data_IF_306838774107
#
_entry.id   IF_306838774107
#
_cell.length_a   1.000
_cell.length_b   1.000
_cell.length_c   1.000
_cell.angle_alpha   90.00
_cell.angle_beta   90.00
_cell.angle_gamma   90.00
#
_symmetry.space_group_name_H-M   'P 1'
#
loop_
_entity.id
_entity.type
_entity.pdbx_description
1 polymer ?
#
# COMPACT_ATOMS: atom_id res chain seq x y z
N UNK A 1 64.94 -20.28 -12.35
CA UNK A 1 63.44 -20.75 -11.52
C UNK A 1 62.94 -19.82 -10.92
N UNK A 2 62.13 -18.87 -11.41
CA UNK A 2 61.46 -17.67 -10.51
C UNK A 2 60.74 -16.73 -10.86
N UNK A 3 59.95 -17.07 -12.81
CA UNK A 3 59.00 -15.86 -12.68
C UNK A 3 57.67 -16.16 -13.59
N UNK A 4 57.19 -17.00 -12.57
CA UNK A 4 55.61 -17.65 -13.15
C UNK A 4 54.69 -17.63 -12.12
N UNK A 5 54.60 -17.00 -11.12
CA UNK A 5 53.84 -16.37 -9.27
C UNK A 5 53.45 -15.20 -10.05
N UNK A 6 53.33 -14.24 -11.31
CA UNK A 6 52.72 -12.77 -10.76
C UNK A 6 51.49 -12.71 -11.64
N UNK A 7 50.80 -13.92 -12.45
CA UNK A 7 49.56 -13.69 -12.79
C UNK A 7 48.29 -14.27 -12.98
N UNK A 8 48.38 -14.62 -11.61
CA UNK A 8 47.12 -15.05 -11.03
C UNK A 8 45.98 -14.21 -10.26
N UNK A 9 46.53 -13.03 -9.81
CA UNK A 9 45.44 -12.25 -9.10
C UNK A 9 44.73 -11.03 -10.00
N UNK A 10 44.22 -10.75 -11.23
CA UNK A 10 43.85 -9.93 -11.59
C UNK A 10 42.73 -10.21 -12.47
N UNK A 11 41.44 -11.56 -12.31
CA UNK A 11 40.39 -11.80 -12.13
C UNK A 11 39.74 -11.08 -11.18
N UNK A 12 39.80 -9.55 -10.81
CA UNK A 12 39.10 -8.93 -9.68
C UNK A 12 37.27 -9.03 -10.36
N UNK A 13 36.56 -9.61 -9.95
CA UNK A 13 34.97 -9.85 -10.48
C UNK A 13 34.88 -8.10 -11.00
N UNK A 14 34.95 -8.62 -12.36
CA UNK A 14 34.15 -7.40 -12.85
C UNK A 14 32.27 -7.78 -12.80
N UNK A 15 31.81 -7.62 -11.60
CA UNK A 15 30.49 -7.17 -11.25
C UNK A 15 29.68 -6.55 -12.28
N UNK A 16 29.04 -7.56 -13.31
CA UNK A 16 28.24 -6.79 -14.11
C UNK A 16 27.22 -6.11 -13.42
N UNK A 17 27.22 -5.14 -13.18
CA UNK A 17 25.96 -4.40 -12.61
C UNK A 17 24.55 -4.68 -13.88
N UNK A 18 24.05 -5.96 -13.91
CA UNK A 18 23.18 -5.90 -14.87
C UNK A 18 21.88 -4.24 -14.82
N UNK A 19 22.18 -4.42 -16.09
CA UNK A 19 21.55 -2.54 -16.12
C UNK A 19 19.82 -3.17 -16.11
N UNK A 20 19.40 -1.97 -15.30
CA UNK A 20 17.99 -2.24 -15.13
C UNK A 20 17.26 -2.44 -16.11
N UNK A 21 16.24 -3.12 -16.40
CA UNK A 21 15.41 -3.62 -17.91
C UNK A 21 13.96 -2.79 -17.62
N UNK A 22 13.93 -1.80 -18.37
CA UNK A 22 12.77 -0.89 -18.25
C UNK A 22 12.17 -2.39 -19.49
N UNK A 23 11.12 -2.54 -19.54
CA UNK A 23 10.38 -3.34 -20.14
C UNK A 23 9.57 -2.53 -21.73
N UNK A 24 9.18 -3.13 -22.74
CA UNK A 24 8.80 -2.11 -23.76
C UNK A 24 7.42 -1.83 -22.98
N UNK A 25 6.65 -0.96 -24.06
CA UNK A 25 5.33 -0.52 -23.51
C UNK A 25 4.41 -1.34 -24.09
N UNK A 26 3.81 -1.79 -22.76
CA UNK A 26 2.29 -2.53 -23.66
C UNK A 26 1.31 -2.54 -24.96
N UNK A 27 0.87 -3.45 -25.47
CA UNK A 27 0.27 -3.41 -26.56
C UNK A 27 -1.46 -2.96 -26.09
N UNK A 28 -1.33 -3.60 -24.99
CA UNK A 28 -2.64 -3.60 -24.46
C UNK A 28 -2.84 -3.19 -22.88
N UNK A 29 -4.16 -2.31 -22.85
CA UNK A 29 -4.59 -1.77 -21.55
C UNK A 29 -4.01 -2.71 -20.55
N UNK A 30 -5.10 -3.64 -20.31
CA UNK A 30 -4.44 -5.40 -19.51
C UNK A 30 -3.68 -6.15 -19.97
N UNK A 31 -2.31 -6.25 -19.15
CA UNK A 31 -1.53 -7.23 -19.15
C UNK A 31 -0.56 -7.85 -18.32
N UNK A 32 -1.07 -8.98 -18.52
CA UNK A 32 -0.97 -10.02 -17.44
C UNK A 32 0.32 -11.02 -17.93
N UNK A 33 1.10 -10.75 -17.01
CA UNK A 33 2.51 -11.56 -17.57
C UNK A 33 3.05 -12.43 -16.24
N UNK A 34 2.30 -11.96 -15.50
CA UNK A 34 2.17 -13.14 -14.16
C UNK A 34 1.59 -14.58 -14.20
N UNK A 35 0.22 -14.50 -15.24
CA UNK A 35 -0.62 -15.73 -15.62
C UNK A 35 -1.63 -15.94 -14.44
N UNK A 36 -1.99 -15.09 -13.41
CA UNK A 36 -2.71 -15.27 -12.21
C UNK A 36 -3.96 -14.90 -12.62
N UNK A 37 -4.25 -14.37 -13.59
CA UNK A 37 -5.63 -13.68 -14.07
C UNK A 37 -6.42 -14.62 -15.29
N UNK A 38 -7.60 -15.06 -15.23
CA UNK A 38 -8.67 -15.60 -15.85
C UNK A 38 -8.37 -14.86 -17.25
N UNK A 39 -8.54 -15.64 -18.58
CA UNK A 39 -8.67 -15.02 -19.64
C UNK A 39 -9.36 -14.13 -20.09
N UNK A 40 -11.24 -14.32 -19.41
CA UNK A 40 -11.71 -13.81 -19.41
C UNK A 40 -12.04 -12.33 -18.80
N UNK A 41 -11.60 -12.64 -17.48
CA UNK A 41 -11.44 -11.26 -16.19
C UNK A 41 -10.32 -10.53 -17.30
N UNK A 42 -9.08 -11.28 -17.55
CA UNK A 42 -8.15 -9.99 -18.46
C UNK A 42 -9.16 -9.55 -19.67
N UNK A 43 -9.80 -10.05 -20.78
CA UNK A 43 -10.24 -9.71 -21.79
C UNK A 43 -11.47 -8.39 -21.57
N UNK A 44 -12.25 -8.67 -20.67
CA UNK A 44 -13.20 -7.91 -20.02
C UNK A 44 -12.40 -6.43 -19.02
N UNK A 45 -11.46 -6.64 -18.69
CA UNK A 45 -10.70 -5.50 -18.15
C UNK A 45 -10.11 -4.67 -19.29
N UNK A 46 -9.18 -5.85 -20.20
CA UNK A 46 -8.70 -4.73 -21.31
C UNK A 46 -10.07 -4.05 -21.79
N UNK A 47 -10.95 -4.77 -22.22
CA UNK A 47 -12.14 -4.14 -22.93
C UNK A 47 -12.91 -2.56 -21.95
N UNK A 48 -12.91 -2.58 -20.80
CA UNK A 48 -13.57 -1.80 -20.28
C UNK A 48 -12.46 -0.40 -20.03
N UNK A 49 -10.82 -0.52 -19.75
CA UNK A 49 -9.84 0.30 -19.74
C UNK A 49 -10.17 0.61 -21.15
N UNK A 50 -10.34 0.31 -22.53
CA UNK A 50 -10.29 0.67 -24.12
C UNK A 50 -11.35 1.88 -24.27
N UNK A 51 -12.89 1.09 -23.83
CA UNK A 51 -14.09 2.16 -23.18
C UNK A 51 -14.07 3.11 -22.76
N UNK A 52 -13.01 3.21 -21.67
CA UNK A 52 -12.98 4.22 -20.59
C UNK A 52 -11.89 5.26 -21.65
N UNK A 53 -10.62 5.04 -22.03
CA UNK A 53 -10.15 6.19 -22.54
C UNK A 53 -10.84 7.05 -23.80
N UNK A 54 -11.92 5.98 -24.80
CA UNK A 54 -12.35 6.64 -25.63
C UNK A 54 -13.36 7.15 -25.49
N UNK A 55 -14.21 7.44 -24.08
CA UNK A 55 -15.34 7.98 -23.66
C UNK A 55 -14.39 9.82 -23.21
N UNK A 56 -13.44 9.18 -21.43
CA UNK A 56 -12.75 10.61 -20.93
C UNK A 56 -11.44 11.15 -21.91
N UNK A 57 -11.01 10.13 -22.45
CA UNK A 57 -9.52 10.73 -23.26
C UNK A 57 -8.43 10.57 -22.22
N UNK A 58 -8.97 9.54 -20.78
CA UNK A 58 -7.70 9.67 -19.72
C UNK A 58 -7.34 7.90 -19.91
N UNK A 59 -5.92 7.48 -20.27
CA UNK A 59 -5.58 6.81 -19.83
C UNK A 59 -5.01 5.69 -18.91
N UNK A 60 -5.71 4.47 -18.66
CA UNK A 60 -5.53 3.92 -17.48
C UNK A 60 -4.85 2.33 -18.33
N UNK A 61 -3.72 2.15 -17.57
CA UNK A 61 -3.39 0.99 -17.99
C UNK A 61 -2.64 0.32 -16.67
N UNK A 62 -2.94 -1.47 -16.69
CA UNK A 62 -3.01 -2.39 -15.80
C UNK A 62 -1.77 -3.28 -16.16
N UNK A 63 -1.28 -3.39 -15.93
CA UNK A 63 -0.02 -4.57 -15.43
C UNK A 63 0.73 -5.06 -14.28
N UNK A 64 0.56 -6.97 -14.85
CA UNK A 64 0.30 -8.15 -14.19
C UNK A 64 2.02 -8.39 -14.16
N UNK A 65 3.26 -7.97 -13.43
CA UNK A 65 4.62 -8.78 -13.28
C UNK A 65 4.70 -10.28 -12.36
N UNK A 66 5.80 -10.71 -12.57
CA UNK A 66 5.52 -12.06 -11.74
C UNK A 66 6.61 -11.77 -10.30
N UNK A 67 7.42 -10.64 -10.65
CA UNK A 67 7.90 -10.06 -9.60
C UNK A 67 8.86 -8.84 -10.24
N UNK A 68 9.26 -8.01 -9.50
CA UNK A 68 10.10 -6.76 -9.63
C UNK A 68 11.51 -7.12 -10.58
N UNK A 69 11.52 -6.27 -11.44
CA UNK A 69 13.04 -6.66 -11.86
C UNK A 69 14.23 -5.89 -12.02
N UNK A 70 14.09 -4.94 -10.56
CA UNK A 70 15.17 -4.12 -10.19
C UNK A 70 15.57 -4.50 -8.86
N UNK A 71 16.56 -3.96 -8.89
CA UNK A 71 17.20 -3.38 -7.71
C UNK A 71 16.99 -2.57 -6.70
N UNK A 72 16.17 -1.47 -7.53
CA UNK A 72 15.76 0.17 -7.04
C UNK A 72 14.14 0.05 -5.93
N UNK A 73 13.99 0.84 -5.67
CA UNK A 73 12.61 0.78 -4.98
C UNK A 73 11.48 0.53 -5.67
N UNK A 74 10.49 -0.08 -5.20
CA UNK A 74 9.58 -0.39 -6.39
C UNK A 74 8.56 1.37 -6.66
N UNK A 75 8.73 2.33 -6.12
CA UNK A 75 8.71 3.63 -6.45
C UNK A 75 9.57 4.17 -7.45
N UNK A 76 10.39 4.21 -7.32
CA UNK A 76 11.60 4.68 -8.36
C UNK A 76 11.53 3.83 -9.89
N UNK A 77 11.47 2.54 -10.12
CA UNK A 77 11.13 1.35 -11.05
C UNK A 77 9.82 1.69 -11.46
N UNK A 78 8.90 2.01 -10.58
CA UNK A 78 7.25 2.33 -11.52
C UNK A 78 7.30 3.69 -11.95
N UNK A 79 8.21 4.59 -11.79
CA UNK A 79 8.25 6.20 -12.21
C UNK A 79 9.10 6.05 -13.49
N UNK A 80 10.05 4.93 -13.62
CA UNK A 80 10.82 5.07 -14.66
C UNK A 80 10.31 4.46 -15.83
N UNK A 81 9.33 3.44 -15.14
CA UNK A 81 8.78 2.48 -16.42
C UNK A 81 7.45 3.62 -17.14
N UNK A 82 6.99 3.79 -16.30
CA UNK A 82 5.38 4.96 -16.66
C UNK A 82 6.06 5.86 -17.16
N UNK A 83 6.85 6.51 -17.12
CA UNK A 83 7.99 7.78 -17.98
C UNK A 83 8.40 6.92 -19.11
N UNK A 84 8.69 5.88 -19.25
CA UNK A 84 9.45 5.23 -20.92
C UNK A 84 8.09 5.02 -21.04
N UNK A 85 7.40 4.54 -21.24
CA UNK A 85 5.84 4.12 -21.77
C UNK A 85 5.06 5.26 -21.94
N UNK A 86 5.28 6.57 -21.61
CA UNK A 86 4.72 7.63 -21.79
C UNK A 86 2.73 7.95 -21.44
N UNK A 87 2.49 6.67 -20.72
CA UNK A 87 1.36 6.45 -20.12
C UNK A 87 0.33 8.11 -20.15
N UNK A 88 -0.70 8.14 -21.04
CA UNK A 88 -1.75 9.80 -21.26
C UNK A 88 -1.01 10.49 -22.16
N UNK A 89 -1.89 11.73 -22.73
CA UNK A 89 -1.48 12.55 -24.07
C UNK A 89 -0.46 13.63 -23.29
N UNK A 90 0.37 13.37 -24.02
CA UNK A 90 1.38 14.58 -24.01
C UNK A 90 1.23 15.45 -23.17
N UNK A 91 0.36 16.22 -23.79
CA UNK A 91 -0.29 17.97 -22.65
C UNK A 91 -0.67 17.50 -21.80
N UNK A 92 -1.34 16.36 -21.42
CA UNK A 92 -2.64 16.32 -20.64
C UNK A 92 -2.02 15.76 -19.42
N UNK A 93 -1.23 15.27 -19.54
CA UNK A 93 -0.46 14.02 -18.39
C UNK A 93 -1.44 13.68 -17.95
N UNK A 94 -2.51 12.95 -18.29
CA UNK A 94 -3.74 12.70 -17.99
C UNK A 94 -3.78 10.85 -18.55
N UNK A 95 -2.47 10.05 -17.65
CA UNK A 95 -2.25 8.83 -17.35
C UNK A 95 -2.24 8.33 -16.05
N UNK A 96 -2.42 6.89 -16.16
CA UNK A 96 -2.23 5.96 -14.80
C UNK A 96 -1.67 4.83 -15.15
N UNK A 97 -0.92 4.19 -14.48
CA UNK A 97 -0.61 3.10 -14.27
C UNK A 97 -0.39 1.90 -12.98
N UNK A 98 -1.46 1.32 -13.13
CA UNK A 98 -1.55 0.32 -12.10
C UNK A 98 -0.42 -0.99 -12.22
N UNK A 99 0.52 -0.95 -11.36
CA UNK A 99 1.87 -2.21 -11.17
C UNK A 99 1.39 -3.12 -10.17
N UNK A 100 1.11 -4.16 -10.94
CA UNK A 100 1.17 -5.64 -9.70
C UNK A 100 2.37 -6.60 -9.95
N UNK A 101 3.33 -6.61 -8.69
CA UNK A 101 4.91 -7.28 -8.86
C UNK A 101 3.95 -8.71 -7.37
N UNK A 102 3.98 -9.92 -8.22
CA UNK A 102 2.76 -10.54 -7.63
C UNK A 102 3.72 -11.52 -6.25
N UNK A 103 5.36 -12.05 -6.55
CA UNK A 103 5.88 -12.79 -6.55
C UNK A 103 6.52 -11.63 -4.68
N UNK A 104 6.42 -10.27 -5.07
CA UNK A 104 6.64 -9.30 -4.03
C UNK A 104 6.25 -8.75 -3.44
N UNK A 105 4.54 -9.26 -3.48
CA UNK A 105 2.89 -8.88 -2.82
C UNK A 105 3.53 -7.31 -2.58
N UNK A 106 3.64 -6.65 -3.95
CA UNK A 106 3.86 -5.09 -4.25
C UNK A 106 2.32 -4.69 -5.30
N UNK A 107 1.73 -3.69 -4.92
CA UNK A 107 1.28 -2.85 -5.84
C UNK A 107 1.55 -1.85 -5.79
N UNK A 108 1.38 -0.99 -6.93
CA UNK A 108 2.08 0.38 -6.94
C UNK A 108 1.01 1.00 -8.30
N UNK A 109 0.43 2.06 -7.64
CA UNK A 109 -0.50 2.95 -8.76
C UNK A 109 0.21 4.25 -8.58
N UNK A 110 0.81 4.48 -10.08
CA UNK A 110 1.48 5.65 -10.81
C UNK A 110 0.19 6.37 -11.27
N UNK A 111 0.21 7.56 -10.74
CA UNK A 111 -0.79 8.67 -11.17
C UNK A 111 0.35 9.72 -12.66
N UNK A 112 -0.47 10.11 -13.52
CA UNK A 112 -0.09 11.25 -13.94
C UNK A 112 -0.33 12.42 -13.41
N UNK A 113 0.27 14.15 -13.74
CA UNK A 113 -0.20 15.17 -13.19
C UNK A 113 -1.45 15.62 -13.61
N UNK A 114 -2.10 15.22 -15.10
CA UNK A 114 -3.16 15.69 -15.16
C UNK A 114 -4.28 14.84 -14.72
N UNK A 115 -4.04 13.52 -13.93
CA UNK A 115 -4.95 13.00 -12.65
C UNK A 115 -4.84 13.44 -11.57
N UNK A 116 -4.10 13.84 -10.85
CA UNK A 116 -3.53 14.61 -9.27
C UNK A 116 -4.66 14.38 -8.85
N UNK A 117 -5.87 15.46 -9.07
CA UNK A 117 -6.82 16.52 -8.85
C UNK A 117 -7.68 15.64 -8.32
N UNK A 118 -7.97 14.17 -9.51
CA UNK A 118 -9.03 13.30 -8.66
C UNK A 118 -8.66 12.18 -8.57
N UNK A 119 -7.60 11.93 -8.55
CA UNK A 119 -6.35 10.22 -8.15
C UNK A 119 -5.65 11.21 -7.11
N UNK A 120 -5.85 11.85 -6.08
CA UNK A 120 -4.50 12.12 -4.72
C UNK A 120 -3.96 10.83 -4.19
N UNK A 121 -2.87 11.01 -3.96
CA UNK A 121 -2.62 9.66 -3.24
C UNK A 121 -2.60 8.99 -1.95
N UNK A 122 -3.32 9.34 -1.16
CA UNK A 122 -4.58 9.35 -0.54
C UNK A 122 -5.82 8.74 -0.90
N UNK A 123 -5.78 8.80 -1.75
CA UNK A 123 -7.52 7.97 -2.53
C UNK A 123 -6.76 6.57 -3.35
N UNK A 124 -5.58 7.00 -3.58
CA UNK A 124 -4.68 5.80 -4.37
C UNK A 124 -4.60 4.73 -3.51
N UNK A 125 -4.06 4.68 -2.22
CA UNK A 125 -3.39 4.52 -1.16
C UNK A 125 -4.90 3.59 -0.82
N UNK A 126 -5.56 4.51 -0.43
CA UNK A 126 -7.59 4.15 0.19
C UNK A 126 -8.03 2.84 -0.75
N UNK A 127 -7.71 3.52 -2.28
CA UNK A 127 -8.26 1.78 -3.55
C UNK A 127 -7.47 0.81 -3.19
N UNK A 128 -5.96 1.14 -2.88
CA UNK A 128 -5.39 -0.45 -2.51
C UNK A 128 -5.86 -0.84 -1.79
N UNK A 129 -5.65 -0.08 -0.46
CA UNK A 129 -5.89 -0.98 1.05
C UNK A 129 -7.05 -1.63 0.84
N UNK A 130 -8.64 -1.10 0.58
CA UNK A 130 -9.87 -1.60 0.41
C UNK A 130 -10.55 -1.95 -0.41
N UNK A 131 -9.86 -2.05 -1.56
CA UNK A 131 -10.52 -2.56 -2.96
C UNK A 131 -9.59 -3.95 -3.50
N UNK A 132 -8.06 -3.69 -3.61
CA UNK A 132 -7.38 -4.38 -4.13
C UNK A 132 -6.60 -6.04 -2.59
N UNK A 133 -5.91 -4.90 -2.05
CA UNK A 133 -4.94 -5.74 -1.20
C UNK A 133 -5.63 -6.76 -0.46
N UNK A 134 -7.07 -6.96 0.33
CA UNK A 134 -7.78 -7.92 1.15
C UNK A 134 -7.99 -8.99 0.26
N UNK A 135 -8.50 -8.61 -1.25
CA UNK A 135 -8.94 -9.72 -2.19
C UNK A 135 -7.24 -10.48 -2.42
N UNK A 136 -6.08 -9.80 -2.79
CA UNK A 136 -5.16 -10.36 -3.41
C UNK A 136 -4.43 -11.31 -1.75
N UNK A 137 -5.08 -11.18 -0.98
CA UNK A 137 -4.25 -11.71 0.61
C UNK A 137 -5.09 -12.83 0.84
N UNK A 138 -6.57 -13.29 -0.26
CA UNK A 138 -7.06 -14.59 -0.13
C UNK A 138 -7.12 -15.64 -1.79
N UNK A 139 -5.88 -14.81 -2.42
CA UNK A 139 -5.75 -15.19 -3.91
C UNK A 139 -6.61 -14.89 -4.82
N UNK A 140 -7.53 -13.97 -4.54
CA UNK A 140 -8.28 -13.73 -5.41
C UNK A 140 -7.61 -12.22 -5.99
N UNK A 141 -7.18 -12.58 -7.32
CA UNK A 141 -6.17 -11.54 -8.14
C UNK A 141 -7.40 -11.34 -9.07
N UNK A 142 -8.48 -11.93 -10.06
CA UNK A 142 -9.74 -11.73 -10.26
C UNK A 142 -10.30 -10.53 -9.88
N UNK A 143 -11.23 -10.54 -8.65
CA UNK A 143 -11.95 -9.80 -8.02
C UNK A 143 -11.01 -8.60 -7.96
N UNK A 144 -9.95 -8.80 -7.09
CA UNK A 144 -9.38 -7.84 -6.40
C UNK A 144 -8.78 -6.73 -7.98
N UNK A 145 -8.39 -7.35 -9.15
CA UNK A 145 -7.98 -6.66 -10.15
C UNK A 145 -9.32 -5.90 -10.91
N UNK A 146 -10.37 -6.48 -10.82
CA UNK A 146 -11.55 -6.06 -11.34
C UNK A 146 -12.36 -4.75 -10.36
N UNK A 147 -11.69 -5.09 -9.15
CA UNK A 147 -12.50 -4.48 -7.80
C UNK A 147 -11.44 -2.48 -7.93
N UNK A 148 -10.39 -2.90 -8.21
CA UNK A 148 -9.78 -2.07 -8.10
C UNK A 148 -9.50 -0.94 -9.24
N UNK A 149 -9.62 -1.45 -10.20
CA UNK A 149 -9.91 -1.13 -11.88
C UNK A 149 -11.31 0.16 -11.45
N UNK A 150 -12.44 -0.92 -11.09
CA UNK A 150 -13.92 -0.26 -11.11
C UNK A 150 -13.73 0.92 -10.30
N UNK A 151 -12.95 1.38 -9.42
CA UNK A 151 -12.77 2.18 -8.48
C UNK A 151 -11.44 3.11 -8.82
N UNK A 152 -10.63 3.14 -9.20
CA UNK A 152 -9.79 3.99 -10.18
C UNK A 152 -10.55 4.60 -10.94
N UNK A 153 -11.52 4.23 -12.17
CA UNK A 153 -11.79 4.95 -13.17
C UNK A 153 -13.24 5.46 -12.06
N UNK A 154 -14.20 5.18 -11.22
CA UNK A 154 -14.98 5.70 -10.66
C UNK A 154 -14.52 6.75 -10.38
N UNK A 155 -13.09 6.79 -9.58
CA UNK A 155 -12.33 8.22 -8.64
C UNK A 155 -12.00 9.14 -10.10
N UNK A 156 -11.99 8.94 -11.55
CA UNK A 156 -11.08 9.93 -12.14
C UNK A 156 -12.69 10.28 -12.96
N UNK A 157 -13.89 9.67 -12.77
CA UNK A 157 -15.22 10.38 -13.46
C UNK A 157 -15.60 10.78 -11.92
N UNK A 158 -15.27 10.91 -11.10
CA UNK A 158 -15.78 12.13 -10.03
C UNK A 158 -16.97 11.45 -8.85
N UNK A 159 -17.12 9.83 -9.45
CA UNK A 159 -18.16 9.17 -8.66
C UNK A 159 -17.80 8.04 -7.53
N UNK A 160 -16.33 8.37 -7.35
CA UNK A 160 -15.92 7.37 -6.19
C UNK A 160 -16.53 7.65 -4.74
N UNK A 161 -17.00 6.85 -4.41
CA UNK A 161 -17.64 6.98 -2.73
C UNK A 161 -16.78 6.14 -1.83
N UNK A 162 -16.05 6.32 -1.14
CA UNK A 162 -15.27 5.68 0.05
C UNK A 162 -16.01 4.73 0.60
N UNK A 163 -15.45 3.60 1.33
CA UNK A 163 -16.43 2.80 2.39
C UNK A 163 -16.77 3.55 3.58
N UNK A 164 -16.39 4.68 4.10
CA UNK A 164 -16.96 5.65 5.10
C UNK A 164 -15.89 5.41 6.16
N UNK A 165 -14.98 3.49 6.29
CA UNK A 165 -14.56 3.31 7.17
C UNK A 165 -12.74 3.75 6.92
N UNK A 166 -12.06 4.38 7.95
CA UNK A 166 -10.44 4.50 8.02
C UNK A 166 -10.01 3.38 8.67
N UNK A 167 -8.87 3.23 7.75
CA UNK A 167 -7.63 2.23 8.52
C UNK A 167 -7.64 1.76 9.93
N UNK A 168 -7.32 3.34 10.46
CA UNK A 168 -7.53 3.41 12.07
C UNK A 168 -8.62 2.72 12.69
N UNK A 169 -10.00 3.11 12.12
CA UNK A 169 -11.07 2.84 12.91
C UNK A 169 -11.36 1.24 12.63
N UNK A 170 -10.61 0.16 11.26
CA UNK A 170 -10.56 -1.12 10.99
C UNK A 170 -9.19 -1.99 11.88
N UNK A 171 -8.55 -0.79 12.30
CA UNK A 171 -7.48 -1.60 13.67
C UNK A 171 -7.87 -1.80 15.00
N UNK A 172 -9.55 -0.78 15.31
CA UNK A 172 -9.91 -1.34 16.59
C UNK A 172 -10.92 -2.45 17.16
N UNK A 173 -10.75 -3.26 16.01
CA UNK A 173 -11.91 -4.59 16.43
C UNK A 173 -10.39 -5.70 16.72
N UNK A 174 -9.43 -5.22 18.03
CA UNK A 174 -8.78 -6.56 18.20
C UNK A 174 -10.19 -7.28 18.60
N UNK A 175 -9.75 -8.82 18.66
CA UNK A 175 -10.83 -9.51 19.18
C UNK A 175 -10.42 -9.46 20.26
N UNK A 176 -11.78 -9.46 21.06
CA UNK A 176 -12.19 -9.79 22.34
C UNK A 176 -10.91 -10.23 23.68
N UNK A 177 -10.51 -8.72 24.01
CA UNK A 177 -9.46 -8.82 25.05
C UNK A 177 -10.42 -9.06 26.04
N UNK A 178 -9.86 -9.49 27.15
CA UNK A 178 -10.86 -10.21 28.30
C UNK A 178 -11.62 -8.62 29.00
N UNK A 179 -13.00 -9.16 28.94
CA UNK A 179 -13.75 -7.54 29.06
C UNK A 179 -13.22 -7.31 30.42
N UNK A 180 -12.49 -5.73 30.81
CA UNK A 180 -12.39 -5.72 32.20
C UNK A 180 -13.21 -5.87 33.42
N UNK A 181 -14.25 -6.12 32.94
CA UNK A 181 -15.96 -6.34 33.89
C UNK A 181 -15.62 -8.06 33.76
N UNK A 182 -15.00 -8.75 33.17
CA UNK A 182 -14.46 -10.09 33.44
C UNK A 182 -13.50 -10.66 34.68
N UNK A 183 -12.25 -9.73 34.24
CA UNK A 183 -11.12 -9.70 35.12
C UNK A 183 -11.53 -9.24 36.63
N UNK A 184 -12.75 -8.04 36.58
CA UNK A 184 -13.53 -8.10 37.83
C UNK A 184 -14.13 -8.98 38.59
N UNK A 185 -15.23 -9.36 37.84
CA UNK A 185 -15.69 -10.51 38.52
C UNK A 185 -14.54 -11.48 38.86
N UNK A 186 -13.67 -11.77 37.79
CA UNK A 186 -12.78 -13.15 38.40
C UNK A 186 -12.18 -12.46 39.93
N UNK A 187 -11.58 -10.92 39.75
CA UNK A 187 -10.79 -10.53 40.87
C UNK A 187 -11.62 -11.01 42.45
N UNK A 188 -13.41 -10.14 42.21
CA UNK A 188 -14.16 -10.37 43.01
C UNK A 188 -14.54 -11.85 43.37
N UNK A 189 -14.65 -12.75 42.68
CA UNK A 189 -14.95 -14.16 43.25
C UNK A 189 -13.47 -14.23 43.78
N UNK A 190 -12.57 -14.11 43.69
CA UNK A 190 -11.06 -14.67 44.54
C UNK A 190 -11.34 -13.85 45.67
N UNK A 191 -11.45 -12.55 46.00
CA UNK A 191 -11.99 -11.53 46.76
C UNK A 191 -13.05 -12.39 47.84
N UNK A 192 -13.82 -13.01 46.99
CA UNK A 192 -14.65 -13.43 48.14
C UNK A 192 -14.38 -15.22 49.04
N UNK A 193 -14.11 -15.66 47.45
CA UNK A 193 -13.12 -16.98 48.20
C UNK A 193 -12.13 -16.56 48.93
N UNK A 194 -11.21 -15.73 49.20
CA UNK A 194 -10.31 -15.80 50.26
C UNK A 194 -11.27 -14.64 51.31
N UNK A 195 -11.74 -14.42 51.34
CA UNK A 195 -12.64 -13.85 52.67
C UNK A 195 -13.58 -14.91 53.45
N UNK A 196 -13.98 -15.90 52.74
CA UNK A 196 -14.30 -17.21 53.30
C UNK A 196 -13.52 -18.32 53.74
N UNK A 197 -12.27 -17.91 53.77
CA UNK A 197 -10.87 -18.69 54.34
C UNK A 197 -10.39 -18.12 55.39
N UNK A 198 -10.93 -16.66 55.73
CA UNK A 198 -10.56 -16.36 56.77
C UNK A 198 -11.33 -15.32 57.56
N UNK A 199 -11.86 -16.58 58.71
CA UNK A 199 -12.70 -16.18 59.56
C UNK A 199 -12.02 -16.90 61.07
N UNK A 200 -11.24 -15.57 61.19
CA UNK A 200 -10.52 -15.70 62.86
C UNK A 200 -10.33 -14.54 62.92
N UNK A 201 -10.62 -12.83 63.78
CA UNK A 201 -10.11 -12.49 65.02
C UNK A 201 -9.38 -11.16 64.25
N UNK A 202 -9.95 -9.73 64.67
CA UNK A 202 -9.50 -8.90 65.20
C UNK A 202 -9.28 -7.40 64.51
N UNK A 203 -10.15 -6.68 65.20
CA UNK A 203 -10.04 -5.05 65.38
C UNK A 203 -9.09 -4.42 64.83
N UNK A 204 -9.65 -2.98 64.40
CA UNK A 204 -9.63 -1.45 64.41
C UNK A 204 -8.08 -1.43 63.30
N UNK A 205 -8.64 -0.37 62.30
CA UNK A 205 -7.63 0.83 62.49
C UNK A 205 -8.47 2.01 60.49
N UNK A 206 -8.78 2.63 60.97
CA UNK A 206 -9.31 3.49 59.98
C UNK A 206 -8.08 4.35 59.30
N UNK A 207 -8.15 4.68 58.12
CA UNK A 207 -7.50 5.90 57.52
C UNK A 207 -8.07 6.18 56.47
N UNK A 208 -8.40 7.62 56.63
CA UNK A 208 -8.67 8.26 55.51
C UNK A 208 -7.52 9.03 54.45
N UNK A 209 -7.50 9.03 53.45
CA UNK A 209 -6.67 9.91 52.64
C UNK A 209 -7.40 10.50 51.40
N UNK A 210 -7.84 11.52 51.62
CA UNK A 210 -7.99 12.52 51.09
C UNK A 210 -6.63 13.36 50.08
N UNK A 211 -6.92 13.83 48.72
CA UNK A 211 -5.69 14.68 48.23
C UNK A 211 -5.49 14.35 46.15
N UNK A 212 -6.14 14.20 45.69
CA UNK A 212 -5.84 15.78 45.34
C UNK A 212 -4.48 16.04 44.10
N UNK A 213 -4.90 16.40 42.80
CA UNK A 213 -3.68 16.71 42.10
C UNK A 213 -3.96 15.97 40.38
N UNK A 214 -4.66 16.58 39.32
CA UNK A 214 -4.54 17.47 38.95
C UNK A 214 -3.49 17.77 37.92
N UNK A 215 -3.45 17.10 36.59
CA UNK A 215 -1.95 17.22 35.56
C UNK A 215 -2.52 16.56 34.03
N UNK A 216 -2.37 18.04 33.48
CA UNK A 216 -3.06 18.18 32.20
C UNK A 216 -1.57 18.01 31.53
N UNK A 217 -1.63 17.22 29.98
CA UNK A 217 -0.55 17.02 29.44
C UNK A 217 -1.11 17.36 27.69
N UNK A 218 -1.00 18.62 27.79
CA UNK A 218 -0.76 19.26 26.16
C UNK A 218 0.73 18.95 25.66
N UNK A 219 1.14 18.40 24.21
CA UNK A 219 2.13 18.31 23.86
C UNK A 219 1.40 17.96 22.35
N UNK A 220 2.14 19.05 22.37
CA UNK A 220 1.96 19.10 20.78
C UNK A 220 3.54 18.70 19.76
N UNK A 221 3.50 18.05 18.64
CA UNK A 221 4.40 17.56 18.19
C UNK A 221 3.96 17.52 16.55
N UNK A 222 4.01 18.77 15.65
CA UNK A 222 4.16 18.60 14.41
C UNK A 222 5.03 18.39 13.88
N UNK A 223 5.33 17.16 13.15
CA UNK A 223 6.60 17.13 12.08
C UNK A 223 6.63 16.74 10.84
N UNK A 224 6.34 18.21 10.21
CA UNK A 224 6.33 18.35 8.79
C UNK A 224 7.61 17.38 7.97
N UNK A 225 7.08 16.53 7.47
CA UNK A 225 7.77 16.10 6.32
C UNK A 225 8.04 17.03 4.87
N UNK A 226 9.03 17.61 4.88
CA UNK A 226 9.15 18.70 3.40
C UNK A 226 9.79 17.48 2.64
N UNK A 227 8.68 17.09 1.84
CA UNK A 227 9.58 16.37 0.65
C UNK A 227 9.70 17.04 -0.73
N UNK A 228 11.03 16.85 -0.61
CA UNK A 228 11.54 18.02 -1.73
C UNK A 228 11.09 17.58 -3.48
N UNK A 229 10.55 18.09 -3.52
CA UNK A 229 10.05 18.24 -5.48
C UNK A 229 11.67 17.90 -6.36
N UNK A 230 11.76 16.75 -6.77
CA UNK A 230 12.40 16.64 -8.18
C UNK A 230 11.55 17.37 -9.41
N UNK A 231 12.21 18.62 -10.07
CA UNK A 231 12.30 19.47 -11.14
C UNK A 231 12.53 18.96 -12.61
N UNK A 232 12.21 18.44 -13.13
CA UNK A 232 12.71 17.90 -14.52
C UNK A 232 11.75 18.44 -15.65
N UNK A 233 12.17 18.96 -16.63
CA UNK A 233 10.83 19.39 -17.87
C UNK A 233 10.67 18.26 -18.94
N UNK A 234 9.42 18.21 -19.18
CA UNK A 234 9.41 17.36 -20.26
C UNK A 234 8.59 16.03 -20.18
N UNK A 235 7.19 16.13 -20.60
CA UNK A 235 6.11 14.80 -20.35
C UNK A 235 6.63 14.05 -19.12
N UNK A 236 5.99 14.44 -18.36
CA UNK A 236 6.09 14.06 -16.55
C UNK A 236 5.01 13.34 -16.13
N UNK A 237 4.92 12.33 -15.76
CA UNK A 237 4.08 11.50 -14.80
C UNK A 237 4.68 11.93 -13.38
N UNK A 238 4.07 12.41 -12.90
CA UNK A 238 4.56 13.43 -11.39
C UNK A 238 4.94 12.00 -10.20
N UNK A 239 5.53 12.51 -9.33
CA UNK A 239 6.22 11.04 -8.52
C UNK A 239 4.97 11.04 -7.75
N UNK A 240 3.60 11.90 -7.98
CA UNK A 240 2.63 10.91 -7.30
C UNK A 240 2.12 9.73 -7.48
N UNK A 241 1.92 8.52 -6.49
CA UNK A 241 0.97 7.47 -6.53
C UNK A 241 1.22 7.14 -5.66
N UNK A 242 0.75 5.69 -5.47
CA UNK A 242 0.58 5.16 -3.95
C UNK A 242 1.11 3.65 -4.14
N UNK A 243 1.60 3.31 -3.11
CA UNK A 243 2.20 1.88 -2.82
C UNK A 243 1.31 0.95 -1.37
N UNK A 244 0.90 -0.45 -1.83
CA UNK A 244 0.25 -1.27 -1.10
C UNK A 244 1.53 -2.15 -0.99
N UNK A 245 1.19 -3.47 -0.46
CA UNK A 245 1.34 -4.61 0.17
C UNK A 245 0.53 -5.71 1.10
N UNK A 246 0.30 -6.98 0.44
CA UNK A 246 -0.56 -7.94 0.63
C UNK A 246 0.20 -9.01 1.39
#
# INVERSE_FOLDING_TARGET
MGRILAFSALLLGFRLLAAEVIPPAPAKYFNDYAQVVSADTAAQLNQTLENFERESSDQIVVVVFPKLQSDSSVEDYTVRVARAWKAGQKEKNNGAVLFVFVQDHKVYLQVGYGLEGVLPDALCKRIIAEQITPRFKSGDFNGGLAAGVQSILAAVKGEYKGTGSTVAGSQGKRPGGVSIVFIIIVVAVILILLSRRGRSGGRRGGWIITGGGGGGWTGGGGGGFSGGGFSGGGGSVGGGGACGSW
#
